data_IF_764081970887
#
_entry.id   IF_764081970887
#
_cell.length_a   1.000
_cell.length_b   1.000
_cell.length_c   1.000
_cell.angle_alpha   90.00
_cell.angle_beta   90.00
_cell.angle_gamma   90.00
#
_symmetry.space_group_name_H-M   'P 1'
#
loop_
_entity.id
_entity.type
_entity.pdbx_description
1 polymer ?
#
# COMPACT_ATOMS: atom_id res chain seq x y z
N UNK A 1 24.56 32.34 26.72
CA UNK A 1 23.80 30.47 27.05
C UNK A 1 22.76 30.13 26.61
N UNK A 2 21.61 31.15 26.23
CA UNK A 2 20.45 31.00 25.78
C UNK A 2 20.24 30.93 24.12
N UNK A 3 21.04 31.25 23.50
CA UNK A 3 20.95 31.01 21.90
C UNK A 3 21.80 29.88 21.43
N UNK A 4 22.35 29.31 22.37
CA UNK A 4 23.05 28.35 22.21
C UNK A 4 22.02 26.88 22.03
N UNK A 5 21.36 26.78 22.95
CA UNK A 5 20.62 26.03 23.64
C UNK A 5 19.57 25.62 22.58
N UNK A 6 18.70 27.20 22.01
CA UNK A 6 17.85 27.01 20.98
C UNK A 6 18.19 26.37 19.64
N UNK A 7 19.37 26.77 19.36
CA UNK A 7 20.35 26.39 17.78
C UNK A 7 20.42 24.57 18.12
N UNK A 8 20.86 24.10 19.42
CA UNK A 8 21.28 22.82 19.50
C UNK A 8 19.55 22.22 19.18
N UNK A 9 18.52 22.56 19.58
CA UNK A 9 17.11 21.96 20.26
C UNK A 9 16.91 21.89 18.52
N UNK A 10 16.73 23.34 17.94
CA UNK A 10 16.43 22.97 16.41
C UNK A 10 17.38 22.28 15.41
N UNK A 11 18.36 21.78 16.37
CA UNK A 11 19.14 20.71 14.88
C UNK A 11 18.67 19.82 15.54
N UNK A 12 18.62 18.86 16.46
CA UNK A 12 17.90 18.01 16.72
C UNK A 12 16.83 17.72 16.40
N UNK A 13 16.03 18.48 16.31
CA UNK A 13 14.33 18.84 16.28
C UNK A 13 14.53 18.18 14.28
N UNK A 14 14.91 18.70 13.36
CA UNK A 14 15.49 18.59 12.35
C UNK A 14 15.64 17.63 11.91
N UNK A 15 16.55 16.83 12.76
CA UNK A 15 17.48 15.53 12.33
C UNK A 15 16.23 14.20 13.12
N UNK A 16 15.27 14.56 13.62
CA UNK A 16 13.94 13.60 13.86
C UNK A 16 13.62 13.77 12.81
N UNK A 17 12.82 14.95 12.19
CA UNK A 17 12.02 15.00 11.38
C UNK A 17 12.92 14.47 10.05
N UNK A 18 13.58 14.71 9.52
CA UNK A 18 14.68 14.15 8.69
C UNK A 18 14.40 12.33 8.63
N UNK A 19 15.00 11.75 9.64
CA UNK A 19 14.90 10.51 9.85
C UNK A 19 12.80 9.38 10.28
N UNK A 20 12.00 10.48 9.90
CA UNK A 20 10.85 9.88 9.91
C UNK A 20 10.34 10.13 8.41
N UNK A 21 11.17 11.08 8.03
CA UNK A 21 10.30 11.30 6.58
C UNK A 21 11.21 10.29 5.81
N UNK A 22 12.34 9.89 6.07
CA UNK A 22 13.16 8.38 5.27
C UNK A 22 12.69 7.35 5.55
N UNK A 23 12.21 7.35 7.22
CA UNK A 23 11.15 5.70 7.31
C UNK A 23 9.84 5.78 6.66
N UNK A 24 9.37 6.61 6.65
CA UNK A 24 8.05 6.73 6.01
C UNK A 24 8.48 6.50 4.18
N UNK A 25 8.98 6.90 3.74
CA UNK A 25 9.79 6.78 2.25
C UNK A 25 9.85 5.31 1.96
N UNK A 26 11.04 5.04 2.79
CA UNK A 26 11.43 3.69 3.00
C UNK A 26 10.34 2.41 3.08
N UNK A 27 9.25 2.77 4.47
CA UNK A 27 8.19 1.76 4.04
C UNK A 27 7.22 1.81 3.24
N UNK A 28 7.04 3.01 1.79
CA UNK A 28 6.62 2.77 0.71
C UNK A 28 7.44 2.42 -0.81
N UNK A 29 8.69 2.31 -0.39
CA UNK A 29 9.56 1.31 -1.27
C UNK A 29 9.77 0.21 -0.25
N UNK A 30 9.60 -0.28 0.28
CA UNK A 30 8.88 -1.89 0.43
C UNK A 30 7.74 -2.67 0.54
N UNK A 31 6.64 -1.86 0.78
CA UNK A 31 5.90 -1.87 0.30
C UNK A 31 5.31 -2.40 -1.22
N UNK A 32 6.07 -1.26 -1.90
CA UNK A 32 6.09 -1.61 -3.42
C UNK A 32 6.69 -2.99 -4.17
N UNK A 33 7.90 -3.40 -3.17
CA UNK A 33 8.36 -4.46 -3.41
C UNK A 33 7.75 -5.59 -2.76
N UNK A 34 7.07 -5.90 -1.71
CA UNK A 34 6.45 -7.19 -1.39
C UNK A 34 5.15 -7.31 -2.32
N UNK A 35 4.66 -6.44 -3.02
CA UNK A 35 3.18 -6.18 -3.65
C UNK A 35 3.57 -6.86 -5.18
N UNK A 36 5.06 -6.06 -5.59
CA UNK A 36 5.54 -7.16 -7.40
C UNK A 36 5.77 -8.37 -7.01
N UNK A 37 6.76 -8.24 -5.75
CA UNK A 37 7.30 -9.75 -5.51
C UNK A 37 6.46 -10.59 -5.10
N UNK A 38 4.93 -10.68 -5.30
CA UNK A 38 3.73 -11.24 -4.85
C UNK A 38 4.01 -12.07 -3.70
N UNK A 39 4.63 -11.24 -2.67
CA UNK A 39 4.64 -12.05 -0.99
C UNK A 39 3.29 -11.21 0.21
N UNK A 40 2.85 -10.31 -0.55
CA UNK A 40 1.59 -9.77 -0.51
C UNK A 40 0.68 -8.68 -1.62
N UNK A 41 -0.92 -8.96 -1.24
CA UNK A 41 -1.87 -8.32 -2.00
C UNK A 41 -2.59 -7.73 -1.51
N UNK A 42 -2.95 -6.54 -1.84
CA UNK A 42 -4.38 -5.19 -1.62
C UNK A 42 -5.39 -5.81 -2.85
N UNK A 43 -6.77 -6.19 -1.54
CA UNK A 43 -7.94 -6.37 -2.90
C UNK A 43 -9.01 -4.99 -2.78
N UNK A 44 -9.66 -5.22 -3.59
CA UNK A 44 -10.94 -4.08 -3.68
C UNK A 44 -11.77 -4.02 -2.49
N UNK A 45 -12.63 -3.61 -2.35
CA UNK A 45 -13.58 -2.92 -1.15
C UNK A 45 -14.23 -4.20 -0.55
N UNK A 46 -14.86 -5.36 -1.68
CA UNK A 46 -15.29 -6.57 -1.15
C UNK A 46 -14.11 -7.84 -1.05
N UNK A 47 -12.67 -7.76 -1.33
CA UNK A 47 -12.21 -8.87 -1.23
C UNK A 47 -11.61 -9.41 -2.59
N UNK A 48 -12.14 -8.79 -3.86
CA UNK A 48 -12.23 -9.06 -4.98
C UNK A 48 -10.48 -8.39 -5.72
N UNK A 49 -10.47 -8.99 -7.01
CA UNK A 49 -9.04 -8.27 -7.62
C UNK A 49 -9.18 -6.70 -8.24
N UNK A 50 -8.71 -5.78 -8.24
CA UNK A 50 -8.78 -4.43 -7.96
C UNK A 50 -8.55 -4.11 -9.50
N UNK A 51 -8.97 -2.79 -9.97
CA UNK A 51 -8.10 -2.46 -10.61
C UNK A 51 -6.61 -2.43 -11.04
N UNK A 52 -5.29 -1.98 -11.92
CA UNK A 52 -4.03 -1.94 -10.88
C UNK A 52 -3.61 -3.11 -10.79
N UNK A 53 -4.43 -4.59 -10.61
CA UNK A 53 -4.34 -5.75 -9.93
C UNK A 53 -2.65 -6.01 -10.00
N UNK A 54 -1.88 -5.89 -11.07
CA UNK A 54 -0.30 -6.41 -11.24
C UNK A 54 0.59 -5.69 -10.18
N UNK A 55 0.16 -4.02 -10.05
CA UNK A 55 1.01 -3.46 -8.89
C UNK A 55 0.10 -3.69 -7.71
N UNK A 56 -0.77 -4.46 -7.58
CA UNK A 56 -1.70 -4.41 -6.26
C UNK A 56 -1.27 -6.06 -6.00
N UNK A 57 -0.66 -6.92 -6.45
CA UNK A 57 0.24 -7.86 -6.01
C UNK A 57 -0.78 -9.04 -6.90
N UNK A 58 -1.23 -8.82 -7.87
CA UNK A 58 -2.42 -9.77 -8.24
C UNK A 58 -1.51 -10.55 -9.29
N UNK A 59 -1.99 -12.20 -9.54
CA UNK A 59 -1.38 -12.61 -11.15
C UNK A 59 -2.91 -13.09 -11.96
N UNK A 60 -2.99 -13.35 -13.31
CA UNK A 60 -4.43 -13.89 -13.65
C UNK A 60 -2.93 -14.90 -13.44
N UNK A 61 -3.59 -16.43 -13.16
CA UNK A 61 -3.15 -18.05 -13.52
C UNK A 61 -4.26 -18.62 -14.34
N UNK A 62 -3.74 -19.33 -15.31
CA UNK A 62 -4.59 -20.16 -16.23
C UNK A 62 -4.43 -19.68 -17.40
N UNK A 63 -5.21 -20.41 -18.57
CA UNK A 63 -5.05 -20.54 -20.20
C UNK A 63 -6.47 -20.05 -20.69
N UNK A 64 -6.99 -19.24 -21.65
CA UNK A 64 -8.17 -19.19 -22.14
C UNK A 64 -9.24 -18.81 -21.45
N UNK A 65 -10.48 -19.46 -21.20
CA UNK A 65 -11.32 -19.65 -20.24
C UNK A 65 -11.31 -19.95 -18.98
N UNK A 66 -10.66 -20.70 -19.02
CA UNK A 66 -10.13 -21.08 -17.61
C UNK A 66 -8.92 -20.11 -16.65
N UNK A 67 -9.03 -18.54 -17.10
CA UNK A 67 -8.44 -17.38 -16.84
C UNK A 67 -9.13 -17.17 -15.42
N UNK A 68 -8.21 -16.76 -14.30
CA UNK A 68 -8.97 -16.63 -13.12
C UNK A 68 -7.61 -15.50 -12.16
N UNK A 69 -8.16 -14.87 -11.77
CA UNK A 69 -7.29 -14.01 -10.79
C UNK A 69 -7.22 -14.06 -9.61
N UNK A 70 -5.76 -14.05 -9.40
CA UNK A 70 -5.60 -14.61 -7.73
C UNK A 70 -4.56 -13.72 -7.01
N UNK A 71 -4.94 -13.58 -6.14
CA UNK A 71 -3.90 -12.56 -5.27
C UNK A 71 -2.63 -13.25 -4.70
N UNK A 72 -1.81 -12.45 -4.71
CA UNK A 72 -0.37 -13.27 -4.19
C UNK A 72 -0.17 -13.28 -2.82
N UNK A 73 0.40 -14.15 -2.27
CA UNK A 73 0.95 -13.90 -0.90
C UNK A 73 -0.15 -13.35 0.17
N UNK A 74 -0.11 -12.88 1.12
CA UNK A 74 -0.59 -12.56 2.25
C UNK A 74 -1.72 -11.42 1.51
N UNK A 75 -3.03 -11.15 2.06
CA UNK A 75 -3.89 -10.29 2.02
C UNK A 75 -3.72 -8.86 3.13
N UNK A 76 -3.19 -7.72 2.93
CA UNK A 76 -2.01 -7.01 3.39
C UNK A 76 -3.32 -5.61 3.81
N UNK A 77 -4.75 -5.41 2.54
CA UNK A 77 -5.12 -4.42 3.02
C UNK A 77 -6.17 -3.74 1.43
N UNK A 78 -6.87 -3.01 1.32
CA UNK A 78 -7.93 -2.95 0.85
C UNK A 78 -7.86 -1.77 -0.45
N UNK A 79 -8.23 -1.64 -1.26
CA UNK A 79 -8.12 -0.34 -2.21
C UNK A 79 -9.97 0.01 -2.57
N UNK A 80 -9.65 1.52 -2.28
CA UNK A 80 -11.29 2.34 -2.86
C UNK A 80 -10.99 3.28 -2.28
N UNK A 81 -11.68 4.72 -2.96
CA UNK A 81 -11.86 5.72 -2.99
C UNK A 81 -10.42 6.24 -3.45
N UNK A 82 -9.60 6.16 -3.96
CA UNK A 82 -8.32 6.59 -4.66
C UNK A 82 -7.42 6.16 -3.35
N UNK A 83 -7.80 5.81 -2.48
CA UNK A 83 -6.74 5.37 -1.11
C UNK A 83 -6.71 3.95 -1.20
N UNK A 84 -5.00 3.60 -0.70
CA UNK A 84 -4.93 1.88 -0.21
C UNK A 84 -5.09 2.32 1.75
N UNK A 85 -6.31 1.22 1.72
CA UNK A 85 -6.34 0.92 3.49
C UNK A 85 -5.53 -0.22 3.67
N UNK A 86 -4.83 0.05 4.39
CA UNK A 86 -3.94 -0.67 5.01
C UNK A 86 -4.35 -1.42 6.11
N UNK A 87 -4.41 -3.28 6.68
CA UNK A 87 -4.41 -3.32 7.87
C UNK A 87 -3.11 -3.07 8.34
N UNK A 88 -2.57 -2.27 9.55
CA UNK A 88 -1.06 -1.90 9.49
C UNK A 88 0.13 -3.43 10.86
N UNK A 89 -0.80 -4.32 10.64
CA UNK A 89 -0.47 -5.35 11.40
C UNK A 89 0.21 -6.16 10.90
N UNK A 90 -0.74 -6.11 9.54
CA UNK A 90 -0.30 -7.01 8.75
C UNK A 90 0.28 -6.80 7.76
N UNK A 91 0.50 -5.81 7.36
CA UNK A 91 1.55 -5.07 6.96
C UNK A 91 2.84 -4.89 6.64
N UNK A 92 3.47 -4.60 8.17
CA UNK A 92 4.22 -4.29 9.02
C UNK A 92 5.25 -5.74 9.07
N UNK A 93 4.23 -6.86 9.49
CA UNK A 93 5.01 -8.21 9.35
C UNK A 93 5.32 -8.85 8.41
N UNK A 94 4.42 -8.81 6.81
CA UNK A 94 5.22 -8.99 5.73
C UNK A 94 6.29 -7.63 5.42
N UNK A 95 6.25 -6.60 6.04
CA UNK A 95 7.67 -5.84 4.91
C UNK A 95 8.49 -6.21 6.00
N UNK A 96 8.54 -6.49 7.34
CA UNK A 96 9.95 -6.92 8.25
C UNK A 96 10.23 -8.65 8.12
N UNK A 97 9.28 -9.64 7.53
CA UNK A 97 9.96 -10.72 7.06
C UNK A 97 10.99 -10.22 5.84
N UNK A 98 10.43 -9.44 4.80
CA UNK A 98 10.97 -9.33 3.61
C UNK A 98 12.71 -8.93 4.05
N UNK A 99 12.54 -7.43 4.72
CA UNK A 99 13.57 -6.43 5.27
C UNK A 99 14.62 -7.46 6.05
N UNK A 100 14.07 -8.39 7.11
CA UNK A 100 15.38 -9.23 7.67
C UNK A 100 15.93 -9.79 6.58
N UNK A 101 15.27 -10.34 5.43
CA UNK A 101 15.89 -11.25 4.42
C UNK A 101 17.39 -10.62 3.94
N UNK A 102 16.79 -9.16 3.55
CA UNK A 102 18.11 -8.44 2.85
C UNK A 102 18.41 -7.11 3.92
N UNK A 103 18.53 -7.54 4.92
CA UNK A 103 19.96 -6.72 5.47
C UNK A 103 18.93 -5.36 5.94
N UNK A 104 18.10 -4.79 5.42
CA UNK A 104 17.24 -3.31 5.64
C UNK A 104 15.83 -3.84 6.71
N UNK A 105 16.28 -3.49 7.89
CA UNK A 105 15.15 -3.69 8.94
C UNK A 105 14.32 -2.28 9.09
N UNK A 106 13.66 -2.58 9.26
CA UNK A 106 12.37 -1.43 9.30
C UNK A 106 11.81 -1.79 10.68
N UNK A 107 13.09 -0.48 11.66
CA UNK A 107 12.83 -0.87 13.40
C UNK A 107 11.53 -0.38 13.93
N UNK A 108 10.99 0.67 13.32
CA UNK A 108 9.81 1.44 13.98
C UNK A 108 8.71 0.08 13.69
N UNK A 109 8.04 0.28 15.09
CA UNK A 109 6.06 -0.07 15.76
C UNK A 109 5.30 0.54 14.24
N UNK A 110 4.40 -0.20 14.71
CA UNK A 110 3.25 -0.11 13.99
C UNK A 110 2.40 1.49 14.23
N UNK A 111 2.43 2.45 15.13
CA UNK A 111 2.79 3.34 15.71
C UNK A 111 3.39 4.14 15.44
N UNK A 112 4.65 4.13 15.38
CA UNK A 112 5.42 4.99 15.19
C UNK A 112 5.87 5.51 13.39
N UNK A 113 5.65 4.47 12.88
CA UNK A 113 5.35 4.13 11.25
C UNK A 113 4.61 5.00 11.15
N UNK A 114 2.74 4.87 11.73
CA UNK A 114 1.69 5.58 11.47
C UNK A 114 1.89 6.96 11.31
N UNK A 115 2.73 7.78 12.60
CA UNK A 115 3.06 8.78 13.04
C UNK A 115 4.01 9.31 11.75
N UNK A 116 4.84 8.27 11.57
CA UNK A 116 5.77 8.72 10.37
C UNK A 116 5.31 9.22 8.91
N UNK A 117 4.40 8.51 8.78
CA UNK A 117 3.74 8.86 7.63
C UNK A 117 2.78 9.70 7.18
N UNK A 118 2.10 9.92 8.74
CA UNK A 118 1.45 10.94 8.49
C UNK A 118 2.19 13.02 8.78
N UNK A 119 3.38 12.42 9.22
CA UNK A 119 4.27 14.11 9.29
C UNK A 119 4.98 14.04 7.89
N UNK A 120 4.73 12.96 7.27
CA UNK A 120 5.53 12.68 5.61
C UNK A 120 4.32 13.22 4.70
N UNK A 121 2.77 13.52 5.03
CA UNK A 121 1.66 13.80 4.30
C UNK A 121 1.33 12.47 3.22
N UNK A 122 1.84 11.56 4.13
CA UNK A 122 1.51 10.31 2.89
C UNK A 122 0.07 9.68 3.03
N UNK A 123 -0.48 10.40 4.29
CA UNK A 123 -2.17 9.61 4.87
C UNK A 123 -2.91 10.33 4.08
N UNK A 124 -3.84 9.77 2.98
CA UNK A 124 -4.97 9.99 2.54
C UNK A 124 -5.85 11.27 3.63
N UNK A 125 -6.10 10.26 4.65
CA UNK A 125 -7.19 10.29 5.63
C UNK A 125 -6.62 9.91 6.56
N UNK A 126 -7.25 10.77 7.96
CA UNK A 126 -6.46 9.80 9.24
C UNK A 126 -7.68 10.87 10.20
N UNK A 127 -8.08 10.04 11.30
CA UNK A 127 -9.11 10.77 12.74
C UNK A 127 -8.04 11.57 13.30
N UNK A 128 -8.41 13.02 13.65
CA UNK A 128 -7.69 14.22 13.97
C UNK A 128 -7.08 13.53 15.35
N UNK A 129 -7.53 12.64 16.21
CA UNK A 129 -6.44 12.10 17.12
C UNK A 129 -6.05 10.63 17.02
N UNK A 130 -6.02 10.32 15.71
CA UNK A 130 -5.52 8.90 14.80
C UNK A 130 -5.12 9.06 14.09
N UNK A 131 -3.61 8.55 14.05
CA UNK A 131 -3.29 8.03 12.61
C UNK A 131 -4.29 7.32 11.38
N UNK A 132 -4.95 6.35 12.56
CA UNK A 132 -5.80 5.25 11.38
C UNK A 132 -7.09 5.63 11.05
N UNK A 133 -7.37 5.00 10.64
CA UNK A 133 -9.09 5.86 9.67
C UNK A 133 -10.23 4.54 10.33
N UNK A 134 -11.15 4.85 10.81
CA UNK A 134 -12.09 3.59 11.13
C UNK A 134 -12.59 3.33 9.63
N UNK A 135 -12.98 2.43 9.51
CA UNK A 135 -13.63 2.30 7.88
C UNK A 135 -14.13 0.80 8.10
N UNK A 136 -15.01 0.37 7.02
CA UNK A 136 -15.88 -1.04 6.76
C UNK A 136 -15.44 -1.80 5.37
N UNK A 137 -14.68 -2.69 5.46
CA UNK A 137 -14.25 -3.25 4.79
C UNK A 137 -14.86 -5.10 4.82
N UNK A 138 -14.96 -5.87 3.58
CA UNK A 138 -15.68 -6.92 3.65
C UNK A 138 -16.72 -7.15 5.26
N UNK A 139 -17.98 -6.03 5.19
CA UNK A 139 -18.55 -5.81 6.42
C UNK A 139 -18.55 -5.97 7.65
N UNK A 140 -16.61 -5.84 7.68
CA UNK A 140 -16.17 -5.98 9.43
C UNK A 140 -15.69 -4.53 9.35
N UNK A 141 -15.89 -3.15 10.69
CA UNK A 141 -15.18 -2.29 10.75
C UNK A 141 -13.83 -2.76 11.73
N UNK A 142 -12.96 -1.91 10.92
CA UNK A 142 -11.47 -2.11 11.31
C UNK A 142 -10.48 -0.37 11.45
N UNK A 143 -9.71 -0.32 11.96
CA UNK A 143 -8.84 0.53 11.78
C UNK A 143 -7.85 0.48 10.89
N UNK A 144 -7.75 1.29 10.36
CA UNK A 144 -6.72 1.05 8.68
C UNK A 144 -5.85 2.15 8.88
N UNK A 145 -4.39 2.03 7.89
CA UNK A 145 -3.77 2.79 7.12
C UNK A 145 -3.98 3.55 5.92
N UNK A 146 -4.69 4.89 5.76
CA UNK A 146 -5.20 5.34 5.08
C UNK A 146 -3.83 5.79 3.92
N UNK A 147 -3.40 5.29 3.35
CA UNK A 147 -2.45 5.87 2.19
C UNK A 147 -3.03 6.36 0.74
N UNK A 148 -2.48 7.31 0.50
CA UNK A 148 -2.81 7.83 -0.71
C UNK A 148 -2.04 7.01 -2.03
N UNK A 149 -3.15 6.51 -3.16
CA UNK A 149 -3.08 5.52 -4.21
C UNK A 149 -1.73 5.76 -4.91
N UNK A 150 -1.27 6.88 -5.46
CA UNK A 150 -0.22 7.65 -5.93
C UNK A 150 1.48 7.13 -5.48
N UNK A 151 1.15 6.98 -4.51
CA UNK A 151 2.68 6.65 -3.77
C UNK A 151 2.99 5.30 -4.04
N UNK A 152 1.99 4.45 -4.54
CA UNK A 152 2.36 3.00 -4.72
C UNK A 152 1.99 2.23 -5.81
N UNK A 153 1.67 3.10 -6.76
CA UNK A 153 0.66 3.13 -8.18
C UNK A 153 1.61 3.99 -8.66
N UNK A 154 2.82 3.53 -9.72
CA UNK A 154 3.44 4.82 -10.85
C UNK A 154 2.20 4.93 -11.34
N UNK A 155 1.86 6.17 -11.82
CA UNK A 155 0.72 6.70 -12.76
C UNK A 155 1.75 7.17 -14.48
N UNK A 156 2.01 5.80 -14.41
CA UNK A 156 2.84 5.52 -15.79
C UNK A 156 1.46 4.90 -16.82
N UNK A 157 0.92 5.42 -17.45
CA UNK A 157 0.36 5.22 -18.72
C UNK A 157 -0.95 4.54 -18.28
N UNK A 158 -2.38 4.90 -19.22
CA UNK A 158 -3.39 4.48 -18.69
C UNK A 158 -3.69 3.02 -18.66
N UNK A 159 -4.86 2.62 -17.87
CA UNK A 159 -4.75 0.84 -17.28
C UNK A 159 -5.01 -0.05 -18.69
N UNK A 160 -4.34 -1.12 -18.81
CA UNK A 160 -4.26 -2.11 -19.86
C UNK A 160 -5.19 -2.25 -20.14
N UNK A 161 -5.94 -1.65 -20.97
CA UNK A 161 -7.54 -1.30 -21.72
C UNK A 161 -7.92 -3.58 -21.42
N UNK A 162 -8.67 -3.64 -20.50
CA UNK A 162 -9.34 -5.02 -19.96
C UNK A 162 -9.47 -5.54 -21.67
N UNK A 163 -8.87 -6.96 -22.01
CA UNK A 163 -9.47 -7.31 -23.63
C UNK A 163 -10.40 -7.23 -23.55
N UNK A 164 -11.59 -6.69 -24.02
CA UNK A 164 -12.80 -6.76 -24.94
C UNK A 164 -12.50 -7.91 -25.68
N UNK A 165 -13.54 -9.43 -25.14
CA UNK A 165 -13.71 -10.08 -25.87
C UNK A 165 -14.67 -9.84 -26.88
N UNK A 166 -14.39 -9.23 -28.26
CA UNK A 166 -15.57 -8.63 -29.15
C UNK A 166 -15.89 -10.33 -29.43
N UNK A 167 -17.09 -10.29 -28.84
CA UNK A 167 -17.79 -11.03 -29.59
C UNK A 167 -19.11 -10.73 -30.98
N UNK A 168 -17.76 -10.02 -31.98
CA UNK A 168 -18.65 -10.07 -33.11
C UNK A 168 -19.14 -11.69 -33.63
N UNK A 169 -20.42 -12.18 -33.00
CA UNK A 169 -20.83 -13.14 -33.47
C UNK A 169 -21.58 -12.70 -35.07
N UNK A 170 -20.92 -12.78 -36.46
CA UNK A 170 -21.53 -13.50 -37.18
C UNK A 170 -20.67 -14.21 -38.35
N UNK A 171 -20.99 -15.49 -38.05
CA UNK A 171 -20.70 -16.48 -39.04
C UNK A 171 -21.43 -17.94 -39.32
N UNK A 172 -22.51 -18.17 -39.01
CA UNK A 172 -22.98 -19.06 -39.39
C UNK A 172 -23.33 -19.61 -40.53
N UNK A 173 -22.99 -20.41 -41.38
CA UNK A 173 -22.86 -20.92 -42.50
C UNK A 173 -24.12 -22.13 -42.53
N UNK A 174 -24.90 -22.54 -43.11
CA UNK A 174 -25.92 -23.41 -43.11
C UNK A 174 -24.91 -24.47 -43.72
#
# INVERSE_FOLDING_TARGET
AKATNAAHNLANFQVIVDKEASEAERFIQLLQSVLVMGRAHVADKFGSMPDHYLALGWKMIGTGEHQRAEGQGAKIGWVFDDCIHLDPKAAVSVIRSLSSSNGNYLGSTERSLAKALREANMLAKCDADRNLTKTSVEGRRTYLLCLRLDLVIEQDGPPPKSPILDYSGDDIPF
#
